data_IF_361727300543
#
_entry.id   IF_361727300543
#
_cell.length_a   1.000
_cell.length_b   1.000
_cell.length_c   1.000
_cell.angle_alpha   90.00
_cell.angle_beta   90.00
_cell.angle_gamma   90.00
#
_symmetry.space_group_name_H-M   'P 1'
#
loop_
_entity.id
_entity.type
_entity.pdbx_description
1 polymer ?
#
# COMPACT_ATOMS: atom_id res chain seq x y z
N UNK A 1 -44.94 7.84 -10.97
CA UNK A 1 -43.47 7.40 -11.02
C UNK A 1 -42.15 7.72 -11.56
N UNK A 2 -41.62 8.18 -10.51
CA UNK A 2 -40.12 8.71 -10.75
C UNK A 2 -38.90 8.25 -11.17
N UNK A 3 -39.05 8.62 -12.45
CA UNK A 3 -37.66 7.61 -13.09
C UNK A 3 -36.53 7.76 -12.51
N UNK A 4 -36.15 7.66 -11.09
CA UNK A 4 -34.67 7.54 -10.48
C UNK A 4 -33.74 6.90 -11.90
N UNK A 5 -32.94 8.07 -12.55
CA UNK A 5 -32.23 7.81 -13.48
C UNK A 5 -31.09 7.54 -12.68
N UNK A 6 -30.89 6.30 -12.11
CA UNK A 6 -29.27 5.69 -11.03
C UNK A 6 -28.17 5.99 -12.29
N UNK A 7 -27.67 7.21 -12.00
CA UNK A 7 -26.57 7.62 -12.53
C UNK A 7 -25.24 5.67 -12.16
N UNK A 8 -24.94 6.16 -13.52
CA UNK A 8 -23.86 4.29 -13.53
C UNK A 8 -22.96 5.04 -12.90
N UNK A 9 -22.56 4.58 -11.75
CA UNK A 9 -21.14 4.67 -11.12
C UNK A 9 -20.05 3.80 -12.00
N UNK A 10 -19.01 5.25 -12.46
CA UNK A 10 -18.10 4.63 -13.78
C UNK A 10 -16.30 5.03 -12.83
N UNK A 11 -16.55 5.79 -12.21
CA UNK A 11 -15.09 6.42 -11.62
C UNK A 11 -14.56 5.89 -10.56
N UNK A 12 -13.03 5.71 -10.45
CA UNK A 12 -12.35 4.86 -9.59
C UNK A 12 -11.59 6.09 -8.94
N UNK A 13 -11.68 5.81 -7.60
CA UNK A 13 -10.85 6.79 -6.78
C UNK A 13 -9.50 6.25 -6.48
N UNK A 14 -7.88 6.91 -6.53
CA UNK A 14 -7.12 6.47 -5.91
C UNK A 14 -6.41 7.37 -5.06
N UNK A 15 -6.22 7.46 -4.04
CA UNK A 15 -5.36 8.45 -3.17
C UNK A 15 -3.86 7.86 -2.81
N UNK A 16 -3.04 8.88 -2.92
CA UNK A 16 -1.21 8.50 -3.02
C UNK A 16 -1.20 7.82 -4.42
N UNK A 17 -2.56 8.18 -5.50
CA UNK A 17 -1.66 7.37 -6.95
C UNK A 17 -0.45 8.52 -7.49
N UNK A 18 0.13 9.27 -7.03
CA UNK A 18 1.76 9.67 -7.75
C UNK A 18 2.34 8.74 -6.54
N UNK A 19 2.26 7.93 -5.98
CA UNK A 19 3.13 6.93 -4.70
C UNK A 19 3.43 5.59 -5.83
N UNK A 20 4.07 4.83 -4.94
CA UNK A 20 4.62 3.60 -5.52
C UNK A 20 3.29 2.46 -6.53
N UNK A 21 2.37 2.28 -5.11
CA UNK A 21 1.76 0.85 -5.39
C UNK A 21 0.65 1.89 -6.03
N UNK A 22 -0.07 3.19 -5.86
CA UNK A 22 -1.01 3.68 -6.29
C UNK A 22 -0.67 4.22 -7.74
N UNK A 23 0.46 4.70 -8.51
CA UNK A 23 0.57 4.40 -10.04
C UNK A 23 1.15 3.29 -10.42
N UNK A 24 1.36 2.20 -9.67
CA UNK A 24 1.35 0.62 -10.07
C UNK A 24 -0.32 0.74 -10.72
N UNK A 25 -1.11 0.52 -9.76
CA UNK A 25 -2.44 0.20 -10.24
C UNK A 25 -3.09 1.17 -11.17
N UNK A 26 -2.98 2.23 -10.89
CA UNK A 26 -3.47 3.25 -12.26
C UNK A 26 -2.47 2.52 -13.36
N UNK A 27 -1.38 2.51 -14.03
CA UNK A 27 -1.06 1.95 -14.90
C UNK A 27 -1.64 0.41 -14.98
N UNK A 28 -1.79 -0.28 -14.44
CA UNK A 28 -2.36 -1.19 -14.56
C UNK A 28 -3.69 -1.15 -15.47
N UNK A 29 -4.31 -0.63 -14.98
CA UNK A 29 -5.93 -0.22 -15.14
C UNK A 29 -5.90 0.84 -16.30
N UNK A 30 -4.98 1.86 -16.87
CA UNK A 30 -4.69 1.65 -18.40
C UNK A 30 -4.26 0.86 -19.42
N UNK A 31 -3.43 -0.10 -18.68
CA UNK A 31 -2.21 -0.92 -19.58
C UNK A 31 -3.49 -1.88 -20.48
N UNK A 32 -4.84 -2.24 -19.33
CA UNK A 32 -5.90 -3.44 -19.68
C UNK A 32 -7.31 -2.56 -19.45
N UNK A 33 -6.96 -1.60 -20.15
CA UNK A 33 -8.18 -0.85 -21.20
C UNK A 33 -9.06 -0.92 -20.29
N UNK A 34 -9.19 -0.37 -18.79
CA UNK A 34 -10.20 -0.38 -17.86
C UNK A 34 -11.10 1.04 -18.39
N UNK A 35 -12.35 0.88 -19.02
CA UNK A 35 -13.18 1.80 -19.17
C UNK A 35 -13.71 2.81 -18.20
N UNK A 36 -13.72 2.47 -17.14
CA UNK A 36 -13.92 3.66 -15.57
C UNK A 36 -12.86 4.81 -16.06
N UNK A 37 -12.83 6.10 -15.48
CA UNK A 37 -12.81 6.87 -15.47
C UNK A 37 -11.72 7.24 -13.98
N UNK A 38 -10.50 7.37 -14.14
CA UNK A 38 -9.69 7.18 -12.77
C UNK A 38 -9.27 9.27 -12.06
N UNK A 39 -9.70 8.97 -11.01
CA UNK A 39 -9.31 10.22 -10.31
C UNK A 39 -8.37 9.66 -9.25
N UNK A 40 -6.84 10.41 -9.59
CA UNK A 40 -5.83 10.40 -8.55
C UNK A 40 -5.82 11.39 -7.43
N UNK A 41 -5.90 11.43 -6.54
CA UNK A 41 -5.44 12.62 -5.33
C UNK A 41 -3.68 12.00 -4.37
N UNK A 42 -3.40 13.26 -4.87
CA UNK A 42 -1.79 13.00 -4.21
C UNK A 42 -1.31 14.47 -3.57
N UNK A 43 -0.88 14.25 -2.33
CA UNK A 43 -0.21 15.60 -2.04
C UNK A 43 1.27 16.05 -2.26
N UNK A 44 1.65 14.60 -2.80
CA UNK A 44 3.03 14.97 -3.54
C UNK A 44 3.89 14.72 -2.40
N UNK A 45 3.55 14.80 -1.24
CA UNK A 45 5.06 14.73 -0.22
C UNK A 45 6.09 13.16 -0.29
N UNK A 46 5.38 12.43 -0.88
CA UNK A 46 6.03 11.56 -1.36
C UNK A 46 6.17 11.10 -2.82
N UNK A 47 5.26 11.20 -3.24
CA UNK A 47 4.78 10.93 -4.82
C UNK A 47 5.51 11.69 -5.52
N UNK A 48 5.56 11.16 -6.69
CA UNK A 48 6.03 11.71 -8.18
C UNK A 48 5.32 11.86 -9.22
N UNK A 49 5.36 13.62 -9.94
CA UNK A 49 4.51 13.83 -11.41
C UNK A 49 5.46 12.83 -12.22
N UNK A 50 6.24 12.09 -12.32
CA UNK A 50 7.42 11.51 -12.85
C UNK A 50 5.96 9.74 -13.08
N UNK A 51 5.83 9.56 -11.93
CA UNK A 51 4.72 8.32 -11.84
C UNK A 51 3.57 8.72 -12.72
N UNK A 52 3.53 10.30 -13.25
CA UNK A 52 1.88 9.50 -13.90
C UNK A 52 1.57 9.38 -14.97
N UNK A 53 0.74 8.26 -15.74
CA UNK A 53 0.37 7.92 -16.73
C UNK A 53 -0.50 8.82 -17.25
N UNK A 54 0.29 8.80 -18.71
CA UNK A 54 -0.89 9.88 -19.77
C UNK A 54 -1.86 9.25 -20.53
N UNK A 55 -3.16 9.43 -19.93
CA UNK A 55 -4.51 9.21 -20.21
C UNK A 55 -5.82 9.84 -20.38
N UNK A 56 -6.25 9.95 -21.19
CA UNK A 56 -7.29 10.79 -21.43
C UNK A 56 -8.25 10.44 -20.04
N UNK A 57 -8.54 9.29 -19.47
CA UNK A 57 -9.17 8.61 -19.08
C UNK A 57 -8.80 8.36 -17.12
N UNK A 58 -7.16 9.51 -17.15
CA UNK A 58 -6.86 9.64 -15.87
C UNK A 58 -6.99 11.14 -15.71
N UNK A 59 -7.46 11.10 -14.45
CA UNK A 59 -6.93 12.81 -13.75
C UNK A 59 -6.09 13.16 -12.61
N UNK A 60 -5.17 13.26 -12.37
CA UNK A 60 -4.37 13.91 -11.05
C UNK A 60 -5.06 14.86 -10.74
N UNK A 61 -5.35 15.24 -9.76
CA UNK A 61 -5.77 15.94 -8.57
C UNK A 61 -4.85 16.49 -7.37
N UNK A 62 -3.83 17.34 -7.54
CA UNK A 62 -3.00 17.64 -6.46
C UNK A 62 -3.62 18.09 -4.98
N UNK A 63 -3.70 17.28 -4.02
CA UNK A 63 -4.58 17.59 -2.63
C UNK A 63 -4.35 16.95 -1.54
N UNK A 64 -4.50 17.06 -0.50
CA UNK A 64 -4.78 16.32 0.80
C UNK A 64 -6.23 16.01 0.85
N UNK A 65 -5.69 14.70 1.82
CA UNK A 65 -6.67 13.18 1.71
C UNK A 65 -7.90 14.04 2.61
N UNK A 66 -7.72 15.08 3.93
CA UNK A 66 -8.43 15.73 4.11
C UNK A 66 -9.52 16.73 3.89
N UNK A 67 -9.11 17.00 2.34
CA UNK A 67 -9.95 18.50 1.73
C UNK A 67 -11.17 16.81 0.50
N UNK A 68 -11.47 15.26 1.23
CA UNK A 68 -11.93 14.90 -0.16
C UNK A 68 -12.97 15.07 -0.76
N UNK A 69 -13.73 15.54 0.32
CA UNK A 69 -15.07 16.26 0.15
C UNK A 69 -15.48 17.14 -1.27
N UNK A 70 -14.14 18.17 -0.61
CA UNK A 70 -14.01 19.65 -1.76
C UNK A 70 -13.38 18.76 -3.28
N UNK A 71 -12.63 18.25 -3.10
CA UNK A 71 -12.24 17.34 -4.29
C UNK A 71 -12.96 17.12 -5.12
N UNK A 72 -13.68 15.75 -4.69
CA UNK A 72 -14.41 15.24 -4.92
C UNK A 72 -16.23 15.71 -5.63
N UNK A 73 -16.28 16.93 -4.81
CA UNK A 73 -17.88 17.40 -4.83
C UNK A 73 -18.88 17.28 -6.07
N UNK A 74 -17.85 17.25 -7.11
CA UNK A 74 -18.63 17.58 -8.90
C UNK A 74 -18.89 15.32 -9.36
N UNK A 75 -17.92 14.94 -8.46
CA UNK A 75 -17.86 13.36 -8.42
C UNK A 75 -18.26 12.13 -8.03
N UNK A 76 -18.87 12.85 -6.94
CA UNK A 76 -19.61 12.12 -5.82
C UNK A 76 -20.62 10.60 -6.25
N UNK A 77 -21.38 11.33 -6.49
CA UNK A 77 -22.24 10.30 -7.32
C UNK A 77 -22.02 9.44 -8.31
N UNK A 78 -21.02 9.34 -9.05
CA UNK A 78 -20.76 8.39 -9.85
C UNK A 78 -19.08 7.65 -9.78
N UNK A 79 -18.88 7.73 -8.36
CA UNK A 79 -17.67 6.93 -7.41
C UNK A 79 -18.12 5.65 -7.55
N UNK A 80 -17.38 4.67 -8.01
CA UNK A 80 -17.20 2.80 -7.81
C UNK A 80 -16.77 2.73 -6.78
N UNK A 81 -15.68 2.85 -6.61
CA UNK A 81 -14.26 2.38 -5.48
C UNK A 81 -13.48 3.49 -5.77
N UNK A 82 -12.87 3.88 -4.25
CA UNK A 82 -11.80 4.10 -3.30
C UNK A 82 -10.76 3.40 -2.99
N UNK A 83 -9.64 3.65 -3.72
CA UNK A 83 -8.79 2.82 -3.29
C UNK A 83 -7.80 3.74 -2.20
N UNK A 84 -7.41 3.14 -1.11
CA UNK A 84 -7.03 4.18 -0.34
C UNK A 84 -5.83 3.90 0.00
N UNK A 85 -4.66 4.46 -0.46
CA UNK A 85 -3.56 4.29 -0.28
C UNK A 85 -2.43 5.35 0.12
N UNK A 86 -3.03 6.82 0.15
CA UNK A 86 -2.78 7.86 0.53
C UNK A 86 -1.93 8.15 1.97
N UNK A 87 -0.88 7.40 2.92
CA UNK A 87 -1.36 7.78 4.03
C UNK A 87 0.45 7.39 4.25
N UNK A 88 1.22 7.49 5.22
CA UNK A 88 2.15 7.27 5.89
C UNK A 88 2.43 6.10 6.31
N UNK A 89 3.61 5.69 5.39
CA UNK A 89 4.25 4.26 5.29
C UNK A 89 5.44 3.55 5.24
N UNK A 90 5.71 4.10 6.77
CA UNK A 90 7.40 3.96 7.81
C UNK A 90 7.69 3.69 9.06
N UNK A 91 7.78 2.52 9.48
CA UNK A 91 7.79 2.42 11.01
C UNK A 91 8.79 3.59 11.37
N UNK A 92 10.17 3.34 11.16
CA UNK A 92 11.18 4.10 11.68
C UNK A 92 11.02 5.90 11.95
N UNK A 93 10.64 6.27 10.26
CA UNK A 93 10.74 7.72 10.14
C UNK A 93 9.04 7.81 11.03
N UNK A 94 8.10 7.08 11.16
CA UNK A 94 7.54 7.66 12.02
C UNK A 94 7.37 7.58 13.46
N UNK A 95 8.50 7.39 14.08
CA UNK A 95 9.18 8.11 15.22
C UNK A 95 9.52 9.47 15.56
N UNK A 96 10.11 9.52 13.97
CA UNK A 96 10.34 11.52 13.64
C UNK A 96 10.12 12.43 13.11
N UNK A 97 8.92 11.72 12.82
CA UNK A 97 7.88 12.26 12.11
C UNK A 97 6.29 11.92 12.41
N UNK A 98 6.14 11.63 13.92
CA UNK A 98 5.44 11.17 14.03
C UNK A 98 4.07 12.14 13.95
N UNK A 99 4.02 13.25 14.35
CA UNK A 99 2.72 14.74 13.96
C UNK A 99 2.47 14.01 12.29
N UNK A 100 2.94 13.99 11.84
CA UNK A 100 2.70 14.08 9.78
C UNK A 100 2.23 12.26 10.09
N UNK A 101 2.83 11.68 10.61
CA UNK A 101 2.35 10.36 10.53
C UNK A 101 0.81 10.34 11.28
N UNK A 102 0.35 10.53 12.41
CA UNK A 102 -1.40 11.17 12.56
C UNK A 102 -1.49 11.65 11.76
N UNK A 103 -1.73 13.09 11.22
CA UNK A 103 -2.03 13.74 10.35
C UNK A 103 -2.55 12.70 9.36
N UNK A 104 -1.66 12.42 8.51
CA UNK A 104 -1.63 11.16 7.11
C UNK A 104 -2.92 10.31 7.90
N UNK A 105 -3.22 9.76 8.34
CA UNK A 105 -2.83 7.97 8.69
C UNK A 105 -4.43 8.08 9.87
N UNK A 106 -4.63 9.29 10.58
CA UNK A 106 -5.79 9.16 11.48
C UNK A 106 -6.99 10.25 11.41
N UNK A 107 -6.30 11.57 10.70
CA UNK A 107 -6.86 12.85 10.88
C UNK A 107 -7.71 12.60 9.18
N UNK A 108 -6.67 12.82 8.27
CA UNK A 108 -6.77 12.83 6.85
C UNK A 108 -7.55 11.26 6.18
N UNK A 109 -7.43 10.07 6.61
CA UNK A 109 -7.71 8.66 6.90
C UNK A 109 -9.19 8.79 7.14
N UNK A 110 -9.60 9.23 8.37
CA UNK A 110 -10.99 9.47 8.87
C UNK A 110 -11.68 9.93 7.81
N UNK A 111 -11.63 11.17 7.51
CA UNK A 111 -12.08 11.92 6.20
C UNK A 111 -12.64 11.35 5.13
N UNK A 112 -11.60 10.54 4.48
CA UNK A 112 -11.85 9.48 3.38
C UNK A 112 -12.77 8.44 3.95
N UNK A 113 -12.46 7.95 4.94
CA UNK A 113 -13.40 6.58 5.50
C UNK A 113 -15.05 7.51 5.57
N UNK A 114 -15.07 8.82 6.45
CA UNK A 114 -16.34 9.37 6.06
C UNK A 114 -17.14 9.55 5.42
N UNK A 115 -16.33 9.98 4.18
CA UNK A 115 -17.05 10.79 2.92
C UNK A 115 -17.48 9.33 1.84
N UNK A 116 -16.42 8.01 2.15
CA UNK A 116 -16.68 6.48 1.54
C UNK A 116 -18.06 6.32 1.54
N UNK A 117 -18.36 6.55 3.41
CA UNK A 117 -19.67 6.08 3.78
C UNK A 117 -21.01 6.82 3.70
N UNK A 118 -20.53 8.28 3.51
CA UNK A 118 -21.64 9.15 3.44
C UNK A 118 -22.07 9.09 1.83
N UNK A 119 -21.33 8.62 0.98
CA UNK A 119 -21.92 8.27 -0.62
C UNK A 119 -21.92 7.43 -0.80
N UNK A 120 -22.16 6.01 0.00
CA UNK A 120 -22.25 4.76 -0.21
C UNK A 120 -21.41 4.19 -1.16
N UNK A 121 -19.92 4.26 -0.86
CA UNK A 121 -18.33 4.00 -1.73
C UNK A 121 -17.97 2.84 -1.38
N UNK A 122 -17.93 1.77 -2.24
CA UNK A 122 -16.86 0.71 -1.10
C UNK A 122 -15.26 1.41 -0.97
N UNK A 123 -14.82 0.80 0.27
CA UNK A 123 -13.49 1.74 -0.25
C UNK A 123 -12.35 -0.02 0.23
N UNK A 124 -11.43 0.04 -0.76
CA UNK A 124 -10.36 -0.74 -0.62
C UNK A 124 -9.18 -0.22 0.18
N UNK A 125 -9.21 -0.54 1.37
CA UNK A 125 -8.23 0.27 2.70
C UNK A 125 -6.55 -0.60 2.57
N UNK A 126 -5.90 -0.02 2.39
CA UNK A 126 -4.56 -0.49 2.63
C UNK A 126 -3.61 -0.71 3.79
N UNK A 127 -4.36 -2.00 4.57
CA UNK A 127 -3.71 -2.34 5.90
C UNK A 127 -2.27 -2.51 5.68
N UNK A 128 -1.52 -2.88 6.86
CA UNK A 128 -0.28 -3.25 6.88
C UNK A 128 0.20 -4.48 7.93
N UNK A 129 1.02 -5.40 7.27
CA UNK A 129 1.34 -5.99 7.74
C UNK A 129 2.58 -6.01 8.99
N UNK A 130 2.95 -4.98 9.58
CA UNK A 130 3.23 -4.06 10.86
C UNK A 130 2.67 -4.84 12.22
N UNK A 131 1.56 -4.78 12.29
CA UNK A 131 0.05 -5.72 13.05
C UNK A 131 0.59 -6.77 13.33
N UNK A 132 1.28 -7.80 12.40
CA UNK A 132 1.11 -8.84 12.22
C UNK A 132 2.00 -9.84 13.13
N UNK A 133 3.48 -9.20 13.43
CA UNK A 133 4.40 -9.84 13.78
C UNK A 133 4.41 -10.38 14.80
N UNK A 134 5.54 -10.96 15.57
CA UNK A 134 5.24 -11.05 17.13
C UNK A 134 4.25 -12.20 17.74
N UNK A 135 3.25 -12.93 17.17
CA UNK A 135 2.19 -13.16 17.12
C UNK A 135 0.89 -12.47 17.31
N UNK A 136 0.76 -11.16 16.20
CA UNK A 136 -0.18 -10.53 16.73
C UNK A 136 0.13 -9.15 17.37
N UNK A 137 1.23 -9.04 18.19
CA UNK A 137 1.18 -8.18 19.32
C UNK A 137 1.91 -6.95 19.25
N UNK A 138 2.08 -6.53 17.42
CA UNK A 138 2.65 -5.47 16.95
C UNK A 138 2.39 -4.21 16.32
N UNK A 139 0.80 -4.32 16.74
CA UNK A 139 0.45 -2.84 16.58
C UNK A 139 1.09 -1.52 17.26
N UNK A 140 1.26 -2.18 18.23
CA UNK A 140 2.00 -0.85 19.20
C UNK A 140 3.13 -0.86 18.81
N UNK A 141 4.15 -1.18 18.39
CA UNK A 141 5.51 -0.94 18.23
C UNK A 141 5.98 0.24 17.44
N UNK A 142 5.27 1.10 16.99
CA UNK A 142 5.72 2.21 16.13
C UNK A 142 4.47 3.09 15.94
N UNK A 143 4.07 4.48 15.86
CA UNK A 143 3.25 5.20 15.38
C UNK A 143 2.78 4.85 14.34
N UNK A 144 3.72 4.33 13.72
CA UNK A 144 2.95 3.77 12.28
C UNK A 144 1.70 2.88 12.60
N UNK A 145 2.52 1.94 13.19
CA UNK A 145 1.56 0.46 13.06
C UNK A 145 0.42 0.53 13.77
N UNK A 146 0.53 1.23 14.74
CA UNK A 146 -0.89 1.71 15.96
C UNK A 146 -1.67 2.65 15.22
N UNK A 147 -1.29 3.49 14.15
CA UNK A 147 -2.06 4.44 12.92
C UNK A 147 -2.55 3.65 12.65
N UNK A 148 -2.51 2.48 11.70
CA UNK A 148 -2.91 1.77 10.62
C UNK A 148 -4.00 0.80 11.39
N UNK A 149 -3.57 0.31 12.94
CA UNK A 149 -4.13 -0.62 13.52
C UNK A 149 -6.05 0.27 13.93
N UNK A 150 -5.87 1.24 14.00
CA UNK A 150 -6.88 2.33 14.47
C UNK A 150 -7.67 2.73 13.10
N UNK A 151 -7.38 2.48 12.05
CA UNK A 151 -8.12 2.61 10.92
C UNK A 151 -8.83 1.62 10.68
N UNK A 152 -7.89 0.64 10.73
CA UNK A 152 -8.46 -0.80 10.66
C UNK A 152 -9.83 -1.00 11.73
N UNK A 153 -9.41 -0.70 13.00
CA UNK A 153 -10.49 -0.80 13.90
C UNK A 153 -11.86 0.47 13.29
N UNK A 154 -11.88 1.72 13.00
CA UNK A 154 -12.79 2.43 13.07
C UNK A 154 -13.19 2.10 10.95
N UNK A 155 -12.75 1.21 10.00
CA UNK A 155 -13.60 0.87 8.77
C UNK A 155 -14.48 -0.15 10.00
N UNK A 156 -14.12 -1.66 10.46
CA UNK A 156 -14.93 -2.62 10.82
C UNK A 156 -16.32 -1.37 11.53
N UNK A 157 -15.92 -0.57 12.16
CA UNK A 157 -17.10 -0.21 13.47
C UNK A 157 -17.87 0.75 12.58
N UNK A 158 -17.41 1.54 11.22
CA UNK A 158 -18.14 2.26 10.76
C UNK A 158 -19.25 1.36 9.83
N UNK A 159 -18.46 -0.42 9.21
CA UNK A 159 -19.30 -0.94 8.52
C UNK A 159 -20.43 -1.73 9.29
N UNK A 160 -20.06 -1.80 11.05
CA UNK A 160 -21.11 -2.41 11.82
C UNK A 160 -22.29 -1.14 12.07
N UNK A 161 -22.00 -0.05 12.12
CA UNK A 161 -22.73 0.80 12.76
C UNK A 161 -23.78 1.78 11.02
N UNK A 162 -22.79 1.44 10.42
CA UNK A 162 -23.44 2.46 9.17
C UNK A 162 -23.74 1.95 7.49
N UNK A 163 -22.84 0.34 7.75
CA UNK A 163 -23.11 -0.43 6.49
C UNK A 163 -21.73 0.28 5.76
N UNK A 164 -21.03 0.65 6.05
CA UNK A 164 -19.53 1.01 5.25
C UNK A 164 -19.19 -0.61 4.42
N UNK A 165 -19.04 -0.29 2.90
CA UNK A 165 -18.55 -0.97 2.57
C UNK A 165 -17.05 -1.35 2.26
N UNK A 166 -16.13 -1.80 2.35
CA UNK A 166 -14.85 -2.17 2.59
C UNK A 166 -14.34 -3.46 2.35
N UNK A 167 -13.16 -3.35 1.87
CA UNK A 167 -12.15 -4.38 1.51
C UNK A 167 -10.41 -4.37 2.13
N UNK A 168 -10.38 -4.56 3.15
CA UNK A 168 -8.86 -4.66 4.25
C UNK A 168 -7.86 -5.42 3.02
N UNK A 169 -6.88 -4.67 2.72
CA UNK A 169 -5.50 -5.90 1.93
C UNK A 169 -4.59 -5.56 3.09
N UNK A 170 -3.86 -6.31 3.27
CA UNK A 170 -2.56 -5.86 4.21
C UNK A 170 -1.21 -6.31 3.17
N UNK A 171 -0.41 -5.52 3.06
CA UNK A 171 0.95 -5.31 2.04
C UNK A 171 1.99 -5.61 2.85
N UNK A 172 2.82 -6.72 2.29
CA UNK A 172 3.98 -7.26 2.85
C UNK A 172 5.22 -7.27 1.98
N UNK A 173 6.23 -6.08 2.55
CA UNK A 173 7.09 -5.33 1.90
C UNK A 173 7.40 -4.88 0.71
N UNK A 174 6.46 -4.54 0.22
CA UNK A 174 6.14 -3.98 -1.34
C UNK A 174 7.64 -4.03 -2.43
N UNK A 175 8.10 -4.78 -3.19
CA UNK A 175 9.70 -4.19 -4.14
C UNK A 175 8.56 -4.30 -6.04
N UNK A 176 9.62 -3.95 -6.46
CA UNK A 176 9.62 -4.18 -7.74
C UNK A 176 10.14 -2.93 -8.43
N UNK A 177 8.95 -3.05 -9.80
CA UNK A 177 9.42 -1.64 -10.60
C UNK A 177 8.87 0.11 -10.22
N UNK A 178 9.74 1.07 -9.94
CA UNK A 178 8.63 2.11 -9.69
C UNK A 178 9.15 2.22 -8.31
N UNK A 179 9.67 1.49 -7.45
CA UNK A 179 9.93 1.81 -6.22
C UNK A 179 10.74 3.01 -5.56
N UNK A 180 10.41 3.66 -5.06
CA UNK A 180 11.18 4.47 -4.29
C UNK A 180 12.38 4.01 -3.68
N UNK A 181 13.83 4.68 -4.61
CA UNK A 181 15.09 4.36 -4.33
C UNK A 181 16.08 5.26 -3.53
N UNK A 182 15.22 6.74 -3.51
CA UNK A 182 16.62 7.66 -3.37
C UNK A 182 15.80 8.49 -2.16
N UNK A 183 15.43 7.88 -0.93
CA UNK A 183 14.09 8.82 0.27
C UNK A 183 14.70 7.96 1.25
N UNK A 184 14.76 8.57 2.30
CA UNK A 184 14.29 7.94 3.74
C UNK A 184 13.30 7.18 4.22
N UNK A 185 12.16 7.64 2.87
CA UNK A 185 10.96 6.78 2.77
C UNK A 185 11.28 5.62 1.83
N UNK A 186 12.60 4.88 1.34
CA UNK A 186 12.90 4.20 0.58
C UNK A 186 12.62 2.48 1.42
N UNK A 187 11.98 1.44 0.94
CA UNK A 187 12.02 0.15 1.55
C UNK A 187 13.68 -0.37 0.77
N UNK A 188 13.40 -1.45 1.81
CA UNK A 188 14.97 -2.39 2.13
C UNK A 188 15.12 -2.57 0.47
N UNK A 189 14.58 -3.13 -0.24
CA UNK A 189 14.59 -3.75 -1.74
C UNK A 189 15.62 -2.08 -2.57
N UNK A 190 14.67 -1.56 -2.34
CA UNK A 190 14.92 0.00 -3.17
C UNK A 190 16.22 0.48 -2.47
N UNK A 191 16.50 0.40 -1.28
CA UNK A 191 17.89 1.11 -0.72
C UNK A 191 19.19 0.13 -1.53
N UNK A 192 18.89 -1.54 -1.10
CA UNK A 192 19.69 -2.29 -1.80
C UNK A 192 19.79 -1.90 -3.47
N UNK A 193 19.06 -1.85 -4.36
CA UNK A 193 19.64 -1.84 -5.55
C UNK A 193 19.88 -0.07 -5.68
N UNK A 194 19.29 0.60 -5.29
CA UNK A 194 20.54 2.24 -5.23
C UNK A 194 21.54 2.14 -5.21
N UNK A 195 21.98 1.30 -3.57
CA UNK A 195 23.65 1.15 -3.55
C UNK A 195 24.19 0.44 -4.45
N UNK A 196 23.58 -1.25 -5.21
CA UNK A 196 23.96 -1.89 -6.04
C UNK A 196 24.53 -1.16 -7.13
N UNK A 197 23.67 -0.41 -7.57
CA UNK A 197 23.73 0.18 -9.27
C UNK A 197 25.12 1.38 -9.03
N UNK A 198 25.63 1.54 -7.48
CA UNK A 198 26.64 2.49 -7.22
C UNK A 198 27.58 1.73 -6.46
N UNK A 199 27.54 0.39 -6.77
CA UNK A 199 29.03 -0.16 -6.08
C UNK A 199 28.70 0.34 -4.52
N UNK A 200 28.10 0.64 -4.50
CA UNK A 200 28.12 0.89 -3.03
C UNK A 200 27.68 -0.49 -1.82
N UNK A 201 28.65 -0.86 -0.62
CA UNK A 201 27.88 -1.69 0.00
C UNK A 201 26.65 -1.50 0.65
N UNK A 202 25.91 -2.93 0.65
CA UNK A 202 24.63 -3.06 1.08
C UNK A 202 24.77 -2.06 2.70
N UNK A 203 23.63 -1.80 3.24
CA UNK A 203 23.61 -1.56 4.53
C UNK A 203 22.16 -2.08 5.00
N UNK A 204 22.72 -2.99 6.11
CA UNK A 204 21.73 -3.52 7.18
C UNK A 204 21.60 -3.20 8.20
N UNK A 205 20.37 -2.75 8.60
CA UNK A 205 20.02 -2.29 10.00
C UNK A 205 20.62 -3.67 11.00
N UNK A 206 21.48 -3.74 12.15
CA UNK A 206 21.48 -4.63 13.07
C UNK A 206 20.23 -5.40 13.30
N UNK A 207 20.10 -6.78 14.27
CA UNK A 207 21.08 -7.53 13.51
C UNK A 207 21.10 -8.25 12.20
N UNK A 208 19.90 -8.11 11.46
CA UNK A 208 19.81 -8.03 10.10
C UNK A 208 19.36 -9.80 10.05
N UNK A 209 18.73 -10.33 10.66
CA UNK A 209 17.85 -11.96 11.35
C UNK A 209 16.78 -11.51 10.93
N UNK A 210 16.21 -10.03 11.55
CA UNK A 210 15.09 -9.83 11.28
C UNK A 210 14.34 -10.26 9.76
N UNK A 211 13.20 -10.69 9.95
CA UNK A 211 12.41 -12.04 8.75
C UNK A 211 11.44 -11.13 8.24
N UNK A 212 11.21 -11.41 7.06
CA UNK A 212 10.11 -10.72 6.17
C UNK A 212 9.47 -11.17 5.10
N UNK A 213 8.08 -11.26 4.84
CA UNK A 213 7.39 -11.65 3.88
C UNK A 213 7.85 -10.36 2.47
N UNK A 214 8.03 -10.83 1.71
CA UNK A 214 8.24 -9.72 0.34
C UNK A 214 7.37 -10.01 -0.65
N UNK A 215 6.32 -9.06 -1.13
CA UNK A 215 5.57 -9.16 -2.35
C UNK A 215 5.82 -8.48 -3.78
N UNK A 216 5.95 -8.93 -4.33
CA UNK A 216 6.17 -8.16 -5.61
C UNK A 216 4.61 -7.25 -5.90
N UNK A 217 5.40 -5.80 -6.80
CA UNK A 217 3.97 -4.78 -6.95
C UNK A 217 2.92 -5.38 -8.13
N UNK A 218 3.54 -6.31 -8.98
CA UNK A 218 2.29 -6.67 -9.65
C UNK A 218 1.09 -7.92 -9.03
N UNK A 219 1.95 -8.53 -8.09
CA UNK A 219 1.00 -9.29 -7.19
C UNK A 219 0.29 -8.81 -6.28
N UNK A 220 0.92 -7.24 -5.91
CA UNK A 220 -0.54 -6.47 -5.08
C UNK A 220 -1.48 -5.98 -5.30
N UNK A 221 -1.02 -5.23 -6.85
CA UNK A 221 -2.09 -4.79 -7.88
C UNK A 221 -3.24 -5.45 -8.05
N UNK A 222 -2.78 -6.91 -8.46
CA UNK A 222 -3.46 -7.55 -8.55
C UNK A 222 -4.45 -8.25 -7.38
N UNK A 223 -3.86 -8.37 -6.55
CA UNK A 223 -4.92 -8.83 -5.09
C UNK A 223 -5.37 -7.56 -4.95
N UNK A 224 -5.09 -6.02 -4.81
CA UNK A 224 -6.64 -5.10 -4.85
C UNK A 224 -7.56 -5.42 -5.41
N UNK A 225 -7.09 -5.32 -6.84
CA UNK A 225 -8.20 -5.62 -8.01
C UNK A 225 -9.68 -6.78 -7.31
N UNK A 226 -8.57 -8.01 -7.23
CA UNK A 226 -9.52 -9.22 -6.65
C UNK A 226 -10.17 -8.84 -5.45
N UNK A 227 -9.70 -8.25 -4.57
CA UNK A 227 -10.35 -7.77 -3.97
C UNK A 227 -11.71 -6.59 -3.64
N UNK A 228 -11.52 -6.34 -4.66
CA UNK A 228 -12.44 -4.95 -5.64
C UNK A 228 -13.51 -5.73 -5.99
N UNK A 229 -13.03 -6.57 -6.65
CA UNK A 229 -14.12 -7.32 -7.35
C UNK A 229 -15.00 -8.65 -6.59
N UNK A 230 -14.00 -9.68 -5.77
CA UNK A 230 -14.78 -10.72 -5.69
C UNK A 230 -15.31 -10.65 -3.60
N UNK A 231 -14.64 -9.85 -3.00
CA UNK A 231 -14.29 -9.36 -1.61
C UNK A 231 -15.56 -9.12 -1.32
N UNK A 232 -15.48 -9.57 0.14
CA UNK A 232 -16.99 -9.31 0.64
C UNK A 232 -16.78 -8.82 2.02
N UNK A 233 -15.72 -8.03 1.89
CA UNK A 233 -16.16 -7.23 3.33
C UNK A 233 -15.31 -8.40 4.60
N UNK A 234 -13.75 -8.06 4.35
CA UNK A 234 -12.86 -8.89 4.69
C UNK A 234 -11.23 -8.12 4.98
N UNK A 235 -10.71 -9.25 5.55
CA UNK A 235 -9.40 -9.31 5.41
C UNK A 235 -8.32 -10.52 4.50
N UNK A 236 -7.69 -9.76 3.58
CA UNK A 236 -7.12 -10.42 2.45
C UNK A 236 -5.23 -10.08 2.41
N UNK A 237 -4.72 -11.05 3.58
CA UNK A 237 -3.18 -10.93 3.13
C UNK A 237 -2.85 -11.23 2.10
N UNK A 238 -1.61 -10.40 1.47
CA UNK A 238 -1.61 -10.47 0.01
C UNK A 238 0.18 -10.56 0.36
N UNK A 239 0.54 -11.83 1.01
CA UNK A 239 1.70 -11.56 1.31
C UNK A 239 2.31 -13.11 0.20
N UNK A 240 3.17 -13.70 0.15
CA UNK A 240 3.87 -14.81 -0.25
C UNK A 240 4.07 -15.89 0.43
N UNK A 241 3.90 -16.20 1.27
CA UNK A 241 4.26 -16.95 3.06
C UNK A 241 5.45 -17.37 3.11
N UNK A 242 6.35 -17.06 2.22
CA UNK A 242 8.15 -17.13 2.17
C UNK A 242 8.34 -15.72 2.83
N UNK A 243 9.30 -16.10 4.01
CA UNK A 243 10.04 -14.91 4.52
C UNK A 243 11.06 -15.33 4.45
N UNK A 244 11.82 -14.19 4.34
CA UNK A 244 13.54 -14.06 4.09
C UNK A 244 13.89 -13.23 5.56
N UNK A 245 15.41 -13.49 5.80
CA UNK A 245 16.13 -12.16 6.87
C UNK A 245 16.11 -11.53 5.61
N UNK A 246 16.82 -10.27 6.69
CA UNK A 246 17.57 -8.85 5.77
C UNK A 246 18.65 -9.87 5.30
N UNK A 247 19.38 -10.39 6.03
CA UNK A 247 20.47 -10.75 5.88
C UNK A 247 20.39 -11.53 4.53
N UNK A 248 20.04 -12.70 4.42
CA UNK A 248 19.36 -13.02 3.36
C UNK A 248 19.09 -12.86 2.44
N UNK A 249 18.46 -11.88 1.98
CA UNK A 249 18.04 -10.98 0.91
C UNK A 249 19.33 -10.34 0.58
N UNK A 250 20.17 -9.65 1.80
CA UNK A 250 21.59 -8.44 0.99
C UNK A 250 22.69 -9.98 0.45
N UNK A 251 22.66 -11.03 0.54
CA UNK A 251 23.62 -12.23 0.13
C UNK A 251 23.35 -12.50 -1.10
N UNK A 252 21.53 -12.71 -2.02
CA UNK A 252 21.32 -12.39 -2.95
C UNK A 252 22.13 -11.32 -3.95
N UNK A 253 22.34 -10.25 -3.52
CA UNK A 253 22.82 -9.21 -4.43
C UNK A 253 24.31 -9.66 -4.57
N UNK A 254 24.92 -10.77 -4.01
CA UNK A 254 26.62 -10.66 -4.21
C UNK A 254 27.50 -9.97 -3.92
N UNK A 255 27.50 -8.65 -2.80
CA UNK A 255 28.10 -7.63 -2.98
C UNK A 255 28.54 -7.13 -1.51
N UNK A 256 29.66 -5.97 -1.40
CA UNK A 256 29.57 -6.46 -0.28
C UNK A 256 29.04 -5.46 1.08
N UNK A 257 28.73 -6.14 2.57
CA UNK A 257 27.37 -5.73 3.31
C UNK A 257 28.24 -4.83 4.40
N UNK A 258 27.93 -3.62 4.48
CA UNK A 258 28.19 -2.80 6.03
C UNK A 258 27.14 -2.70 6.59
N UNK A 259 27.10 -2.81 7.86
CA UNK A 259 25.86 -2.77 9.32
C UNK A 259 26.13 -1.69 9.86
N UNK A 260 24.31 -1.01 10.17
CA UNK A 260 24.46 0.38 10.51
C UNK A 260 23.03 -0.27 12.15
N UNK A 261 23.67 0.38 13.24
CA UNK A 261 23.12 0.59 14.13
C UNK A 261 21.81 -0.24 14.37
N UNK A 262 21.24 -1.02 15.48
CA UNK A 262 19.74 -1.05 15.70
C UNK A 262 18.81 0.07 15.51
N UNK A 263 17.29 0.06 15.54
CA UNK A 263 16.53 0.93 15.73
C UNK A 263 15.51 0.95 16.30
N UNK A 264 14.61 1.66 16.68
CA UNK A 264 12.99 1.41 17.00
C UNK A 264 12.10 0.70 16.47
N UNK A 265 11.21 -0.05 17.32
CA UNK A 265 9.85 -0.92 15.90
C UNK A 265 10.45 -1.64 15.39
N UNK A 266 11.72 -1.97 15.13
CA UNK A 266 11.93 -3.30 14.60
C UNK A 266 11.50 -4.19 15.37
N UNK A 267 10.58 -5.16 14.14
CA UNK A 267 9.95 -6.65 14.29
C UNK A 267 10.51 -7.91 13.51
N UNK A 268 10.63 -8.83 14.46
CA UNK A 268 11.57 -9.94 14.02
C UNK A 268 10.98 -11.03 13.23
N UNK A 269 9.32 -11.05 13.39
CA UNK A 269 8.86 -12.45 12.32
C UNK A 269 7.47 -11.52 11.56
N UNK A 270 7.45 -12.39 10.66
CA UNK A 270 6.28 -11.69 9.73
C UNK A 270 5.43 -12.75 9.39
N UNK A 271 4.13 -12.53 9.66
CA UNK A 271 3.43 -14.00 9.60
C UNK A 271 1.72 -13.58 8.90
N UNK A 272 1.50 -14.61 8.46
CA UNK A 272 0.08 -14.41 7.21
C UNK A 272 -0.86 -15.40 8.21
N UNK A 273 -1.80 -14.35 9.01
CA UNK A 273 -2.68 -15.12 10.12
C UNK A 273 -3.75 -15.88 9.65
N UNK A 274 -4.13 -15.52 7.94
CA UNK A 274 -5.50 -16.27 7.25
C UNK A 274 -4.99 -16.58 6.35
N UNK A 275 -5.72 -17.20 5.39
CA UNK A 275 -5.93 -17.72 3.73
C UNK A 275 -7.04 -16.93 3.14
N UNK A 276 -7.81 -15.75 3.70
CA UNK A 276 -8.88 -15.64 2.83
C UNK A 276 -8.17 -14.78 1.68
N UNK A 277 -7.03 -14.21 1.44
CA UNK A 277 -6.73 -14.17 0.30
C UNK A 277 -6.66 -15.52 -1.56
N UNK A 278 -6.68 -16.69 -0.47
CA UNK A 278 -6.49 -17.64 -1.56
C UNK A 278 -8.25 -18.50 -1.08
N UNK A 279 -8.92 -17.99 -0.65
CA UNK A 279 -10.14 -18.88 -0.67
C UNK A 279 -11.53 -18.34 -0.97
N UNK A 280 -11.14 -16.47 -0.96
CA UNK A 280 -12.62 -16.20 -0.88
C UNK A 280 -11.69 -15.50 -2.46
N UNK A 281 -10.47 -15.12 -2.79
CA UNK A 281 -10.01 -14.46 -3.67
C UNK A 281 -9.77 -15.36 -5.32
N UNK A 282 -8.87 -16.07 -4.46
CA UNK A 282 -8.51 -17.68 -5.02
C UNK A 282 -6.78 -16.51 -5.98
N UNK A 283 -6.47 -16.06 -4.73
CA UNK A 283 -5.20 -15.22 -4.64
C UNK A 283 -3.94 -15.85 -4.41
N UNK A 284 -3.26 -16.17 -4.95
CA UNK A 284 -1.50 -16.37 -4.39
C UNK A 284 -0.54 -15.40 -5.14
N UNK A 285 0.18 -14.92 -4.48
CA UNK A 285 1.97 -14.30 -5.09
C UNK A 285 2.68 -15.50 -5.67
N UNK A 286 2.80 -15.37 -6.81
CA UNK A 286 3.76 -15.59 -8.00
C UNK A 286 4.96 -15.27 -8.22
N UNK A 287 5.34 -14.47 -7.82
CA UNK A 287 6.74 -13.17 -8.31
C UNK A 287 7.56 -13.77 -7.12
N UNK A 288 8.89 -14.67 -7.45
CA UNK A 288 9.65 -14.82 -5.71
C UNK A 288 11.07 -13.61 -5.72
N UNK A 289 11.17 -13.07 -5.01
CA UNK A 289 12.12 -12.43 -4.66
C UNK A 289 13.38 -12.72 -5.43
N UNK A 290 13.71 -14.07 -5.05
CA UNK A 290 14.94 -14.17 -5.58
C UNK A 290 15.05 -14.32 -7.54
N UNK A 291 13.78 -14.46 -8.01
CA UNK A 291 14.24 -14.57 -9.34
C UNK A 291 14.08 -12.88 -9.59
N UNK A 292 13.65 -12.28 -9.11
CA UNK A 292 13.50 -10.64 -9.54
C UNK A 292 15.10 -9.90 -9.24
N UNK A 293 15.92 -10.07 -8.33
CA UNK A 293 16.99 -9.61 -7.70
C UNK A 293 17.82 -10.42 -8.64
N UNK A 294 17.66 -11.95 -9.02
CA UNK A 294 18.78 -12.73 -10.23
C UNK A 294 18.75 -11.58 -11.59
N UNK A 295 17.08 -11.50 -11.84
CA UNK A 295 17.01 -10.45 -13.04
C UNK A 295 17.06 -9.15 -13.10
N UNK A 296 17.61 -8.39 -11.77
CA UNK A 296 17.89 -7.20 -11.44
C UNK A 296 19.46 -7.18 -11.32
N UNK A 297 20.17 -8.29 -11.29
CA UNK A 297 21.54 -8.29 -11.15
C UNK A 297 22.22 -8.16 -12.39
N UNK A 298 21.82 -9.26 -13.24
CA UNK A 298 22.14 -9.50 -15.15
C UNK A 298 21.89 -8.15 -15.48
N UNK A 299 21.04 -7.71 -15.47
CA UNK A 299 20.65 -5.85 -16.00
C UNK A 299 20.87 -4.67 -15.30
N UNK A 300 22.16 -4.97 -14.50
CA UNK A 300 22.96 -3.61 -14.05
C UNK A 300 24.14 -4.00 -13.68
#
# INVERSE_FOLDING_TARGET
MVNINIMKKNIIVVTGGAGFIGSSLIKYFVENKFKEKIISIDNYSTGNKKNHVQNNNVKYLKGENKNIKKLLKFYKDKIKVIFHFGEFSRIYQSFIKYKECFDYNIHQSSQVIEFAKNNNVKIIYSATSSNLGNKGADENLSPYAWSKSKNIELIKNYNKWFGLKYELVYFYNVYGPGQIMKSPMSAVIGIFESRYKKGLPLTIVRPGTQRRDFTHISDIVRGCLLAWKKGNQNDYMLGTKKNYSIIEIAKMFKTKIKYLPSRPGERFGSTVPNNNAKKILNYSASIDIKDYIEEFIQKN
#
